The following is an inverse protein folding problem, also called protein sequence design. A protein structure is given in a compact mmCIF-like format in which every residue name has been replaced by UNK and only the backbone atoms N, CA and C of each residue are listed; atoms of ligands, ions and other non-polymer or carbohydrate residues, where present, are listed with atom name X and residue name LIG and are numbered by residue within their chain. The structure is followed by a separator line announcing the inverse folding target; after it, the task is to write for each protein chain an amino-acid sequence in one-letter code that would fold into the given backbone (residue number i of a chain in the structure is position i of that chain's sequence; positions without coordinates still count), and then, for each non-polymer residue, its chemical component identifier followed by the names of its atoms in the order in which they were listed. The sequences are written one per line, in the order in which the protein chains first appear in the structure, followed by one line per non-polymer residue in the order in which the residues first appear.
data_IF_810260788200
#
_entry.id   IF_810260788200
#
_cell.length_a   1.000
_cell.length_b   1.000
_cell.length_c   1.000
_cell.angle_alpha   90.00
_cell.angle_beta   90.00
_cell.angle_gamma   90.00
#
_symmetry.space_group_name_H-M   'P 1'
#
loop_
_entity.id
_entity.type
_entity.pdbx_description
1 polymer ?
#
# COMPACT_ATOMS: atom_id res chain seq x y z
N UNK A 1 -43.29 -12.92 -21.34
CA UNK A 1 -43.26 -12.00 -20.25
C UNK A 1 -42.14 -11.59 -19.79
N UNK A 2 -40.92 -10.83 -20.16
CA UNK A 2 -39.70 -10.19 -19.40
C UNK A 2 -40.06 -9.16 -18.08
N UNK A 3 -40.14 -9.72 -17.08
CA UNK A 3 -39.62 -9.09 -15.99
C UNK A 3 -38.44 -8.75 -15.55
N UNK A 4 -37.94 -7.29 -16.43
CA UNK A 4 -36.73 -6.51 -16.05
C UNK A 4 -36.29 -6.41 -14.58
N UNK A 5 -35.70 -6.53 -14.23
CA UNK A 5 -34.45 -6.53 -13.25
C UNK A 5 -34.20 -5.32 -12.77
N UNK A 6 -35.09 -4.59 -12.25
CA UNK A 6 -35.02 -3.28 -12.09
C UNK A 6 -33.71 -2.81 -11.45
N UNK A 7 -32.83 -2.22 -11.84
CA UNK A 7 -31.39 -1.83 -11.18
C UNK A 7 -31.64 -1.56 -9.37
N UNK A 8 -31.16 -2.07 -8.47
CA UNK A 8 -31.35 -1.19 -7.40
C UNK A 8 -30.09 -0.82 -6.96
N UNK A 9 -29.41 0.55 -7.70
CA UNK A 9 -28.13 1.14 -7.50
C UNK A 9 -29.10 2.10 -6.64
N UNK A 10 -28.92 2.07 -5.44
CA UNK A 10 -29.09 3.49 -4.16
C UNK A 10 -28.79 4.44 -5.46
N UNK A 11 -29.35 5.41 -5.15
CA UNK A 11 -28.59 6.66 -5.52
C UNK A 11 -27.40 6.96 -4.54
N UNK A 12 -25.95 7.04 -4.96
CA UNK A 12 -25.13 7.76 -4.13
C UNK A 12 -25.57 9.48 -3.76
N UNK A 13 -25.67 9.03 -2.22
CA UNK A 13 -26.62 10.76 -1.79
C UNK A 13 -25.19 11.35 -2.14
N UNK A 14 -26.04 12.96 -3.00
CA UNK A 14 -25.38 13.91 -3.17
C UNK A 14 -25.18 14.75 -2.28
N UNK A 15 -24.02 14.15 -1.73
CA UNK A 15 -23.66 15.49 -0.49
C UNK A 15 -22.58 16.70 -1.23
N UNK A 16 -24.17 17.95 -0.61
CA UNK A 16 -23.51 18.98 -0.74
C UNK A 16 -22.13 19.46 -0.84
N UNK A 17 -21.69 20.74 -0.99
CA UNK A 17 -20.32 20.90 -0.69
C UNK A 17 -19.91 20.21 0.67
N UNK A 18 -18.89 19.36 0.79
CA UNK A 18 -18.68 18.55 1.73
C UNK A 18 -17.58 19.63 3.40
N UNK A 19 -18.50 19.89 3.81
CA UNK A 19 -18.03 20.35 5.26
C UNK A 19 -17.11 18.85 6.10
N UNK A 20 -16.14 18.92 5.64
CA UNK A 20 -15.17 17.85 6.10
C UNK A 20 -14.80 18.10 7.46
N UNK A 21 -15.72 16.85 8.14
CA UNK A 21 -15.88 16.38 9.09
C UNK A 21 -14.26 15.67 10.02
N UNK A 22 -13.62 15.45 9.27
CA UNK A 22 -12.40 14.68 9.58
C UNK A 22 -11.20 15.98 8.70
N UNK A 23 -9.84 16.30 9.43
CA UNK A 23 -8.91 16.95 9.15
C UNK A 23 -7.92 16.76 7.67
N UNK A 24 -7.38 15.22 8.20
CA UNK A 24 -6.56 14.52 6.95
C UNK A 24 -6.35 13.10 7.60
N UNK A 25 -5.83 12.50 6.33
CA UNK A 25 -5.56 10.97 6.78
C UNK A 25 -4.62 11.18 7.72
N UNK A 26 -4.05 10.58 8.94
CA UNK A 26 -2.79 10.14 9.61
C UNK A 26 -2.23 8.79 9.71
N UNK A 27 -2.61 7.35 9.17
CA UNK A 27 -1.90 6.66 9.31
C UNK A 27 -3.16 5.59 8.53
N UNK A 28 -2.38 4.20 7.94
CA UNK A 28 -2.98 3.52 7.65
C UNK A 28 -2.18 1.80 8.14
N UNK A 29 -3.53 1.20 9.46
CA UNK A 29 -2.19 0.00 9.32
C UNK A 29 -2.20 -1.20 9.21
N UNK A 30 -1.39 -1.77 8.98
CA UNK A 30 -0.93 -3.38 8.52
C UNK A 30 -0.85 -4.39 9.58
N UNK A 31 -1.58 -5.07 10.11
CA UNK A 31 -1.31 -6.04 10.96
C UNK A 31 -0.51 -7.10 10.23
N UNK A 32 0.71 -8.09 10.95
CA UNK A 32 1.59 -8.23 10.29
C UNK A 32 1.93 -9.68 11.24
N UNK A 33 2.92 -10.88 10.93
CA UNK A 33 3.12 -11.68 11.72
C UNK A 33 4.08 -12.00 12.65
N UNK A 34 5.23 -11.26 11.66
CA UNK A 34 6.53 -10.93 11.79
C UNK A 34 6.86 -9.36 11.25
N UNK A 35 6.94 -8.81 12.94
CA UNK A 35 7.23 -7.30 12.51
C UNK A 35 8.21 -6.73 12.20
N UNK A 36 9.65 -7.28 12.46
CA UNK A 36 11.29 -7.02 12.65
C UNK A 36 11.34 -7.22 10.87
N UNK A 37 10.88 -8.19 10.24
CA UNK A 37 11.11 -8.79 8.70
C UNK A 37 10.48 -8.11 7.85
N UNK A 38 9.21 -7.26 8.15
CA UNK A 38 8.29 -6.05 7.69
C UNK A 38 8.79 -5.45 7.70
N UNK A 39 9.29 -4.31 8.68
CA UNK A 39 10.36 -3.30 9.22
C UNK A 39 11.38 -3.23 8.02
N UNK A 40 12.12 -4.44 7.69
CA UNK A 40 13.24 -4.45 7.20
C UNK A 40 12.78 -4.88 5.16
N UNK A 41 11.98 -5.19 5.59
CA UNK A 41 11.67 -5.29 4.30
C UNK A 41 11.56 -3.54 3.48
N UNK A 42 10.41 -2.89 3.80
CA UNK A 42 9.86 -1.43 4.03
C UNK A 42 11.32 -0.96 3.88
N UNK A 43 11.78 -1.37 4.53
CA UNK A 43 13.53 -0.02 5.25
C UNK A 43 14.32 -0.41 3.38
N UNK A 44 14.51 -1.77 3.33
CA UNK A 44 15.56 -2.16 2.47
C UNK A 44 14.43 -1.87 1.09
N UNK A 45 13.60 -2.45 0.66
CA UNK A 45 13.25 -2.50 -0.74
C UNK A 45 12.22 -1.39 -0.45
N UNK A 46 11.58 -0.51 -0.14
CA UNK A 46 10.95 0.38 -0.50
C UNK A 46 11.86 1.53 -0.05
N UNK A 47 12.74 1.95 0.68
CA UNK A 47 13.34 3.07 1.27
C UNK A 47 12.27 3.65 2.23
N UNK A 48 11.80 3.07 2.95
CA UNK A 48 11.01 3.93 4.13
C UNK A 48 11.85 4.34 5.18
N UNK A 49 11.56 5.88 5.81
CA UNK A 49 11.94 5.97 7.18
C UNK A 49 11.51 5.47 8.31
N UNK A 50 11.67 4.65 9.41
CA UNK A 50 11.21 4.36 10.86
C UNK A 50 11.32 5.82 11.78
N UNK A 51 9.77 6.60 11.96
CA UNK A 51 9.53 7.29 12.39
C UNK A 51 9.49 7.52 14.02
N UNK A 52 9.10 6.22 14.64
CA UNK A 52 8.67 5.85 16.03
C UNK A 52 8.25 4.21 15.98
N UNK A 53 8.52 3.89 17.08
CA UNK A 53 8.42 2.54 17.75
C UNK A 53 7.80 2.73 18.79
N UNK A 54 6.89 1.93 19.58
CA UNK A 54 6.23 1.59 20.96
C UNK A 54 5.67 -0.13 20.96
N UNK A 55 4.65 0.17 22.14
CA UNK A 55 4.01 -1.11 22.77
C UNK A 55 2.99 -0.53 23.22
N UNK A 56 1.91 -0.95 22.28
CA UNK A 56 0.54 -0.66 23.23
C UNK A 56 0.46 -1.62 24.52
N UNK A 57 -0.57 -0.74 25.52
CA UNK A 57 -0.72 -1.61 26.75
C UNK A 57 -1.61 -2.91 26.35
N UNK A 58 -2.11 -3.35 25.28
CA UNK A 58 -2.80 -4.24 24.84
C UNK A 58 -1.84 -5.48 24.00
N UNK A 59 -0.64 -5.24 24.11
CA UNK A 59 0.09 -6.20 23.98
C UNK A 59 0.72 -6.16 22.26
N UNK A 60 0.30 -5.28 21.79
CA UNK A 60 0.67 -4.69 20.28
C UNK A 60 2.59 -4.35 20.00
N UNK A 61 2.99 -4.40 19.44
CA UNK A 61 3.70 -3.76 19.53
C UNK A 61 3.60 -2.62 17.27
N UNK A 62 4.24 -2.07 17.74
CA UNK A 62 3.88 -1.08 16.35
C UNK A 62 4.65 0.28 16.07
N UNK A 63 5.37 0.15 14.64
CA UNK A 63 6.29 0.82 14.29
C UNK A 63 6.02 0.96 12.85
N UNK A 64 5.96 2.72 12.69
CA UNK A 64 5.39 4.07 12.22
C UNK A 64 6.46 4.17 11.03
N UNK A 65 6.12 4.26 9.47
CA UNK A 65 7.11 4.35 8.78
C UNK A 65 6.13 5.19 7.62
N UNK A 66 7.82 6.28 7.19
CA UNK A 66 7.26 7.15 5.90
C UNK A 66 7.70 7.17 4.97
N UNK A 67 7.44 7.68 3.96
CA UNK A 67 7.63 7.75 2.66
C UNK A 67 7.94 9.02 2.15
N UNK A 68 9.38 9.31 1.97
CA UNK A 68 10.04 10.47 1.61
C UNK A 68 8.95 11.73 0.96
N UNK A 69 8.03 11.62 0.53
CA UNK A 69 7.28 12.76 -0.26
C UNK A 69 6.02 12.53 0.28
N UNK A 70 5.84 11.95 1.56
CA UNK A 70 4.54 12.10 2.27
C UNK A 70 4.33 12.29 3.45
N UNK A 71 3.06 13.10 4.70
CA UNK A 71 2.87 13.07 5.28
C UNK A 71 2.00 11.99 5.89
N UNK A 72 1.11 11.20 5.50
CA UNK A 72 0.71 9.79 6.09
C UNK A 72 2.16 8.64 6.39
N UNK A 73 1.27 7.98 7.50
CA UNK A 73 2.20 7.31 8.14
C UNK A 73 1.78 5.63 8.10
N UNK A 74 2.94 4.98 7.42
CA UNK A 74 2.52 3.50 7.33
C UNK A 74 2.01 2.74 8.68
N UNK A 75 1.36 2.45 9.73
CA UNK A 75 1.50 1.75 11.35
C UNK A 75 1.64 -0.13 10.65
N UNK A 76 2.87 -0.45 10.93
CA UNK A 76 3.12 -2.03 11.16
C UNK A 76 2.61 -2.24 12.58
N UNK A 77 1.88 -3.30 12.77
CA UNK A 77 1.16 -4.22 14.10
C UNK A 77 1.13 -5.27 14.23
N UNK A 78 2.51 -5.94 15.07
CA UNK A 78 2.26 -6.93 15.15
C UNK A 78 1.14 -7.33 16.57
N UNK A 79 0.43 -8.33 16.49
CA UNK A 79 -0.35 -8.52 17.80
C UNK A 79 -0.59 -9.75 17.68
N UNK A 80 -0.08 -10.48 18.08
CA UNK A 80 0.00 -12.28 18.19
C UNK A 80 -1.54 -12.62 18.85
N UNK A 81 -2.15 -12.46 19.89
CA UNK A 81 -2.77 -12.57 20.37
C UNK A 81 -4.42 -12.50 19.20
N UNK A 82 -4.29 -12.11 18.10
CA UNK A 82 -5.17 -11.74 17.22
C UNK A 82 -5.16 -13.22 16.62
N UNK A 83 -4.11 -13.98 16.59
CA UNK A 83 -4.11 -14.94 15.75
C UNK A 83 -3.00 -14.62 14.70
N UNK A 84 -2.55 -15.58 13.58
CA UNK A 84 -1.70 -15.29 12.48
C UNK A 84 -2.62 -14.51 10.72
N UNK A 85 -2.02 -13.56 10.85
CA UNK A 85 -2.27 -13.12 9.66
C UNK A 85 -2.60 -13.64 8.06
N UNK A 86 -3.31 -13.88 7.70
CA UNK A 86 -3.71 -14.36 6.30
C UNK A 86 -3.77 -13.60 5.70
N UNK A 87 -3.38 -13.08 4.26
CA UNK A 87 -3.82 -11.73 3.26
C UNK A 87 -4.28 -12.40 2.05
N UNK A 88 -5.38 -12.32 1.97
CA UNK A 88 -6.38 -12.46 0.63
C UNK A 88 -5.92 -12.18 -0.49
N UNK A 89 -5.53 -13.01 -2.14
CA UNK A 89 -4.97 -11.70 -2.73
C UNK A 89 -6.09 -10.93 -3.55
N UNK A 90 -5.49 -9.51 -3.81
CA UNK A 90 -6.34 -8.92 -3.99
C UNK A 90 -7.20 -7.95 -3.30
N UNK A 91 -7.07 -8.50 -1.91
CA UNK A 91 -7.95 -8.09 -1.11
C UNK A 91 -6.93 -6.00 -0.62
N UNK A 92 -6.38 -5.67 -0.36
CA UNK A 92 -5.60 -4.73 -0.09
C UNK A 92 -4.56 -4.46 -0.37
N UNK A 93 -3.79 -3.20 -1.18
CA UNK A 93 -2.73 -2.96 -1.29
C UNK A 93 -2.34 -1.45 -1.24
N UNK A 94 -0.93 -0.78 -0.53
CA UNK A 94 -0.53 0.46 -1.27
C UNK A 94 0.16 0.71 -2.27
N UNK A 95 -0.24 2.10 -2.75
CA UNK A 95 0.62 2.29 -3.89
C UNK A 95 1.47 3.51 -3.90
N UNK A 96 2.69 3.28 -4.19
CA UNK A 96 3.94 4.18 -4.54
C UNK A 96 4.56 4.87 -5.79
N UNK A 97 4.55 5.93 -5.90
CA UNK A 97 5.11 6.29 -6.95
C UNK A 97 6.55 6.46 -6.43
N UNK A 98 7.21 5.28 -8.29
CA UNK A 98 9.03 5.48 -8.58
C UNK A 98 9.33 6.41 -9.72
N UNK A 99 10.39 6.85 -9.70
CA UNK A 99 11.48 7.77 -10.64
C UNK A 99 11.10 6.76 -11.68
N UNK A 100 11.87 5.88 -11.53
CA UNK A 100 11.59 4.59 -12.74
C UNK A 100 11.21 3.13 -12.12
N UNK A 101 10.17 2.51 -13.19
CA UNK A 101 10.45 1.44 -13.00
C UNK A 101 11.65 0.26 -13.35
N UNK A 102 12.41 0.35 -14.43
CA UNK A 102 13.21 -0.06 -14.92
C UNK A 102 14.23 -0.01 -13.77
N UNK A 103 14.28 0.92 -13.18
CA UNK A 103 15.64 1.01 -12.05
C UNK A 103 15.14 0.70 -10.85
N UNK A 104 14.07 0.57 -10.47
CA UNK A 104 13.14 -0.22 -9.22
C UNK A 104 13.54 -1.72 -9.53
N UNK A 105 13.25 -2.26 -10.92
CA UNK A 105 13.73 -3.71 -11.04
C UNK A 105 15.01 -4.28 -11.16
N UNK A 106 16.03 -2.82 -11.66
CA UNK A 106 17.29 -3.50 -11.14
C UNK A 106 17.73 -3.78 -9.49
N UNK A 107 17.40 -2.54 -8.70
CA UNK A 107 17.11 -2.79 -7.47
C UNK A 107 16.86 -3.68 -6.71
N UNK A 108 15.61 -4.42 -7.23
CA UNK A 108 15.32 -5.93 -6.67
C UNK A 108 15.70 -7.01 -7.24
N UNK A 109 16.47 -7.05 -8.11
CA UNK A 109 17.47 -7.84 -8.68
C UNK A 109 18.34 -7.92 -7.68
N UNK A 110 18.63 -6.53 -7.53
CA UNK A 110 20.20 -6.77 -6.49
C UNK A 110 20.11 -7.13 -5.18
N UNK A 111 18.88 -7.44 -4.65
CA UNK A 111 18.38 -7.55 -3.21
C UNK A 111 17.97 -9.10 -3.38
N UNK A 112 17.90 -10.00 -4.99
CA UNK A 112 17.43 -11.22 -4.91
C UNK A 112 15.86 -11.47 -5.37
N UNK A 113 15.25 -10.07 -5.57
CA UNK A 113 13.60 -9.96 -5.48
C UNK A 113 13.45 -9.92 -6.77
N UNK A 114 12.02 -9.87 -7.52
CA UNK A 114 11.75 -9.49 -8.59
C UNK A 114 10.31 -8.93 -8.51
N UNK A 115 9.89 -8.43 -9.33
CA UNK A 115 8.08 -7.96 -9.85
C UNK A 115 7.36 -9.05 -9.42
N UNK A 116 6.16 -9.26 -8.76
CA UNK A 116 5.27 -10.42 -9.11
C UNK A 116 4.34 -10.01 -9.81
N UNK A 117 4.32 -9.03 -10.64
CA UNK A 117 3.90 -9.17 -11.95
C UNK A 117 4.01 -7.46 -12.17
N UNK A 118 4.13 -7.21 -13.87
CA UNK A 118 4.86 -6.16 -14.52
C UNK A 118 5.92 -6.44 -14.41
N UNK A 119 6.77 -5.15 -15.01
CA UNK A 119 6.20 -4.23 -15.66
C UNK A 119 5.34 -3.78 -16.50
N UNK A 120 3.84 -3.12 -16.91
CA UNK A 120 3.10 -3.04 -17.23
C UNK A 120 2.95 -1.48 -18.08
N UNK A 121 4.25 -1.14 -19.25
CA UNK A 121 3.68 -0.11 -19.90
C UNK A 121 2.75 0.74 -20.28
N UNK A 122 2.48 2.40 -19.76
CA UNK A 122 0.89 3.05 -20.11
C UNK A 122 1.59 3.83 -21.78
N UNK A 123 0.75 4.34 -22.11
CA UNK A 123 1.05 4.85 -23.97
C UNK A 123 1.38 6.12 -23.24
N UNK A 124 1.82 6.75 -22.62
CA UNK A 124 2.61 8.29 -22.06
C UNK A 124 3.34 8.06 -21.39
N UNK A 125 4.18 6.87 -21.53
CA UNK A 125 5.75 6.85 -20.86
C UNK A 125 5.67 6.24 -19.66
N UNK A 126 4.58 5.70 -18.68
CA UNK A 126 4.68 5.17 -17.68
C UNK A 126 4.30 4.33 -17.17
N UNK A 127 3.78 3.56 -16.24
CA UNK A 127 3.33 1.73 -16.33
C UNK A 127 3.29 1.76 -14.43
N UNK A 128 2.84 0.70 -14.19
CA UNK A 128 2.79 0.02 -13.14
C UNK A 128 3.18 -1.53 -13.03
N UNK A 129 3.78 -1.46 -11.78
CA UNK A 129 4.35 -2.90 -11.18
C UNK A 129 4.09 -3.42 -10.04
N UNK A 130 4.00 -4.84 -9.12
CA UNK A 130 3.41 -5.10 -7.99
C UNK A 130 4.52 -5.86 -8.16
N UNK A 131 4.57 -5.90 -6.64
CA UNK A 131 5.56 -6.56 -5.65
C UNK A 131 4.81 -7.35 -4.20
N UNK A 132 5.22 -8.41 -3.94
CA UNK A 132 4.78 -9.13 -2.67
C UNK A 132 5.66 -8.14 -1.05
N UNK A 133 5.09 -7.78 -0.02
CA UNK A 133 5.56 -7.67 0.84
C UNK A 133 5.17 -9.10 2.15
N UNK A 134 5.96 -9.21 2.70
CA UNK A 134 5.76 -10.27 3.83
C UNK A 134 4.05 -10.76 4.07
N UNK A 135 3.99 -11.35 4.29
CA UNK A 135 2.71 -12.30 4.69
C UNK A 135 1.77 -12.13 3.55
N UNK A 136 1.79 -11.53 2.14
CA UNK A 136 1.40 -11.59 0.85
C UNK A 136 0.67 -10.23 0.59
N UNK A 137 0.68 -9.11 1.61
CA UNK A 137 0.48 -7.94 1.45
C UNK A 137 1.05 -7.52 -0.06
N UNK A 138 -0.06 -6.85 -1.18
CA UNK A 138 0.66 -6.57 -2.36
C UNK A 138 1.00 -5.45 -2.24
N UNK A 139 1.72 -4.87 -3.33
CA UNK A 139 2.30 -3.19 -3.03
C UNK A 139 3.05 -3.03 -5.16
N UNK A 140 1.93 -2.06 -5.40
CA UNK A 140 1.62 -1.06 -6.48
C UNK A 140 2.61 -0.01 -6.40
N UNK A 141 3.34 -0.40 -7.45
CA UNK A 141 4.31 0.82 -8.06
C UNK A 141 4.16 1.15 -9.29
N UNK A 142 3.62 2.73 -9.14
CA UNK A 142 3.62 3.81 -10.01
C UNK A 142 4.83 4.92 -10.56
N UNK A 143 5.31 4.40 -12.09
CA UNK A 143 5.73 5.48 -12.45
C UNK A 143 4.85 6.33 -13.43
N UNK A 144 4.99 7.86 -12.75
CA UNK A 144 4.21 8.81 -13.52
C UNK A 144 4.50 8.74 -15.20
N UNK A 145 3.30 8.83 -16.02
CA UNK A 145 3.86 8.70 -17.56
C UNK A 145 4.68 10.93 -17.19
N UNK A 146 5.25 10.87 -18.50
CA UNK A 146 5.73 12.29 -19.20
C UNK A 146 3.78 13.15 -19.51
N UNK A 147 3.67 13.99 -18.38
CA UNK A 147 2.47 14.98 -18.88
C UNK A 147 3.35 15.88 -20.51
N UNK A 148 2.59 15.98 -21.32
CA UNK A 148 2.77 16.28 -22.47
C UNK A 148 2.65 17.41 -22.60
N UNK A 149 3.90 18.59 -22.70
CA UNK A 149 3.52 19.88 -22.84
C UNK A 149 3.14 20.06 -23.88
#
# INVERSE_FOLDING_TARGET
MSQGIADCLDPIPRYGEPMSKVKKLLHTRYRVNDLERTVQFYKNVLGLAEVRRHKSPRGSELVFLKAPGSEELIELCCFPAGGPVQVQPDLTHLAFEVESLAEFGRHLTGLGLKYSDGPHASADGGGIAFIDAPEGYEIELIQEGRQGH
#
